data_IF_399587959282
#
_entry.id   IF_399587959282
#
_cell.length_a   1.000
_cell.length_b   1.000
_cell.length_c   1.000
_cell.angle_alpha   90.00
_cell.angle_beta   90.00
_cell.angle_gamma   90.00
#
_symmetry.space_group_name_H-M   'P 1'
#
loop_
_entity.id
_entity.type
_entity.pdbx_description
1 polymer ?
#
# COMPACT_ATOMS: atom_id res chain seq x y z
N UNK A 1 -0.85 -21.90 -14.18
CA UNK A 1 -0.49 -21.29 -14.68
C UNK A 1 -0.57 -20.48 -16.10
N UNK A 2 -0.21 -21.82 -16.85
CA UNK A 2 -0.27 -21.31 -18.67
C UNK A 2 -1.58 -20.75 -18.94
N UNK A 3 -3.14 -21.22 -17.98
CA UNK A 3 -4.33 -20.26 -18.64
C UNK A 3 -4.62 -19.14 -18.29
N UNK A 4 -3.64 -18.53 -16.60
CA UNK A 4 -4.03 -17.02 -16.44
C UNK A 4 -2.81 -16.41 -17.28
N UNK A 5 -1.83 -16.71 -17.65
CA UNK A 5 -1.05 -15.82 -18.83
C UNK A 5 -2.26 -15.57 -20.07
N UNK A 6 -2.77 -16.85 -20.65
CA UNK A 6 -3.60 -16.39 -21.81
C UNK A 6 -5.14 -15.46 -21.32
N UNK A 7 -5.26 -15.27 -20.65
CA UNK A 7 -6.42 -14.65 -20.24
C UNK A 7 -5.70 -12.93 -19.97
N UNK A 8 -4.39 -12.60 -19.47
CA UNK A 8 -3.68 -11.83 -19.58
C UNK A 8 -3.20 -10.66 -21.24
N UNK A 9 -2.95 -12.06 -21.81
CA UNK A 9 -2.64 -12.09 -23.25
C UNK A 9 -3.27 -11.47 -24.35
N UNK A 10 -4.81 -12.27 -23.82
CA UNK A 10 -5.79 -11.90 -24.75
C UNK A 10 -6.59 -10.74 -25.56
N UNK A 11 -6.13 -9.70 -24.62
CA UNK A 11 -6.50 -8.19 -25.41
C UNK A 11 -5.26 -7.71 -25.81
N UNK A 12 -4.33 -7.80 -25.32
CA UNK A 12 -2.68 -7.29 -26.19
C UNK A 12 -3.09 -6.19 -25.22
N UNK A 13 -3.26 -5.83 -24.33
CA UNK A 13 -3.51 -4.30 -23.60
C UNK A 13 -1.89 -3.93 -23.35
N UNK A 14 -1.61 -2.83 -23.47
CA UNK A 14 -0.21 -1.77 -23.62
C UNK A 14 0.30 -1.69 -21.64
N UNK A 15 -0.64 -1.96 -21.06
CA UNK A 15 -0.18 -1.69 -19.64
C UNK A 15 -0.96 -2.88 -18.36
N UNK A 16 -2.12 -2.95 -18.80
CA UNK A 16 -3.22 -4.22 -17.46
C UNK A 16 -2.50 -5.30 -18.55
N UNK A 17 -1.57 -6.31 -18.50
CA UNK A 17 -0.95 -7.39 -18.97
C UNK A 17 0.12 -8.14 -18.04
N UNK A 18 0.60 -9.23 -18.69
CA UNK A 18 1.08 -10.29 -17.69
C UNK A 18 2.37 -9.60 -16.98
N UNK A 19 2.69 -8.56 -17.63
CA UNK A 19 3.99 -7.76 -17.04
C UNK A 19 3.27 -7.17 -16.01
N UNK A 20 2.50 -6.40 -15.66
CA UNK A 20 2.00 -5.81 -14.43
C UNK A 20 1.35 -6.43 -13.68
N UNK A 21 0.33 -7.67 -13.81
CA UNK A 21 0.58 -8.91 -12.81
C UNK A 21 1.85 -9.37 -12.17
N UNK A 22 2.77 -9.43 -13.08
CA UNK A 22 3.95 -9.71 -12.36
C UNK A 22 4.95 -9.14 -11.38
N UNK A 23 4.90 -7.73 -11.87
CA UNK A 23 5.15 -6.45 -11.16
C UNK A 23 4.92 -6.43 -9.55
N UNK A 24 3.10 -6.47 -9.84
CA UNK A 24 2.27 -5.93 -8.47
C UNK A 24 2.04 -7.36 -8.05
N UNK A 25 2.59 -8.66 -8.06
CA UNK A 25 2.59 -9.85 -7.47
C UNK A 25 4.19 -9.93 -6.75
N UNK A 26 5.03 -9.50 -7.33
CA UNK A 26 6.64 -9.18 -6.87
C UNK A 26 6.58 -8.36 -6.06
N UNK A 27 5.61 -6.87 -6.29
CA UNK A 27 5.53 -5.93 -5.07
C UNK A 27 5.06 -6.08 -3.96
N UNK A 28 4.02 -7.26 -3.55
CA UNK A 28 3.10 -7.85 -2.82
C UNK A 28 4.05 -8.58 -2.03
N UNK A 29 4.54 -9.17 -2.69
CA UNK A 29 5.68 -10.41 -2.62
C UNK A 29 7.14 -9.67 -1.38
N UNK A 30 7.08 -8.57 -2.02
CA UNK A 30 8.26 -7.39 -1.15
C UNK A 30 8.10 -6.96 0.19
N UNK A 31 6.46 -6.66 0.00
CA UNK A 31 5.99 -6.01 1.23
C UNK A 31 5.74 -7.19 2.10
N UNK A 32 5.63 -8.81 1.54
CA UNK A 32 5.28 -9.43 2.77
C UNK A 32 6.44 -10.03 3.18
N UNK A 33 7.27 -10.25 2.58
CA UNK A 33 9.02 -10.64 3.32
C UNK A 33 9.36 -9.68 4.06
N UNK A 34 9.86 -7.82 3.19
CA UNK A 34 10.73 -7.45 4.06
C UNK A 34 10.45 -6.37 4.48
N UNK A 35 8.83 -6.26 4.42
CA UNK A 35 7.99 -5.25 5.78
C UNK A 35 7.74 -5.89 6.77
N UNK A 36 8.48 -7.73 6.95
CA UNK A 36 7.53 -8.37 8.44
C UNK A 36 6.44 -8.43 8.11
N UNK A 37 5.55 -8.27 7.50
CA UNK A 37 3.83 -8.69 7.07
C UNK A 37 3.46 -10.64 7.40
N UNK A 38 4.36 -10.72 6.72
CA UNK A 38 4.52 -12.33 6.74
C UNK A 38 3.99 -12.84 7.94
N UNK A 39 5.18 -12.06 9.27
CA UNK A 39 5.05 -12.47 10.45
C UNK A 39 3.51 -12.40 11.62
N UNK A 40 2.59 -11.50 10.96
CA UNK A 40 1.56 -11.10 11.18
C UNK A 40 0.30 -12.47 10.52
N UNK A 41 0.37 -12.67 9.92
CA UNK A 41 -0.24 -13.45 8.78
C UNK A 41 -0.23 -15.14 8.68
N UNK A 42 -1.44 -15.61 8.72
CA UNK A 42 -1.37 -16.78 8.27
C UNK A 42 -0.67 -17.78 7.18
N UNK A 43 -0.58 -18.84 6.93
CA UNK A 43 0.45 -18.71 5.45
C UNK A 43 -1.25 -19.03 4.75
N UNK A 44 -2.22 -19.75 4.55
CA UNK A 44 -3.70 -19.48 3.90
C UNK A 44 -3.71 -17.67 3.60
N UNK A 45 -3.60 -16.87 4.68
CA UNK A 45 -3.83 -15.30 4.54
C UNK A 45 -2.18 -14.89 3.26
N UNK A 46 -1.19 -15.39 3.53
CA UNK A 46 -0.29 -15.19 2.61
C UNK A 46 -0.70 -15.63 1.15
N UNK A 47 -0.73 -17.28 1.18
CA UNK A 47 -1.30 -17.33 0.14
C UNK A 47 -2.40 -16.66 -0.77
N UNK A 48 -3.46 -16.49 -0.58
CA UNK A 48 -4.66 -15.93 -0.40
C UNK A 48 -4.03 -13.93 -1.12
N UNK A 49 -3.02 -13.75 -0.53
CA UNK A 49 -2.82 -12.21 -0.89
C UNK A 49 -1.87 -12.40 -2.21
N UNK A 50 -0.94 -13.48 -2.62
CA UNK A 50 -0.17 -13.89 -3.85
C UNK A 50 -1.33 -14.28 -4.87
N UNK A 51 -2.38 -14.87 -4.60
CA UNK A 51 -3.35 -15.04 -5.47
C UNK A 51 -4.19 -13.97 -5.96
N UNK A 52 -4.72 -13.68 -5.12
CA UNK A 52 -5.43 -12.08 -5.28
C UNK A 52 -4.31 -11.09 -6.02
N UNK A 53 -3.38 -10.81 -5.80
CA UNK A 53 -2.15 -9.85 -7.01
C UNK A 53 -2.06 -10.77 -7.85
N UNK A 54 -1.98 -12.43 -8.34
CA UNK A 54 -1.86 -12.68 -9.53
C UNK A 54 -3.16 -12.67 -10.43
N UNK A 55 -4.43 -12.26 -10.14
CA UNK A 55 -5.42 -12.61 -10.59
C UNK A 55 -6.47 -11.21 -10.48
N UNK A 56 -5.82 -9.76 -10.39
CA UNK A 56 -6.29 -9.01 -9.70
C UNK A 56 -7.09 -8.09 -11.03
N UNK A 57 -6.31 -8.07 -12.24
CA UNK A 57 -6.41 -8.21 -13.88
C UNK A 57 -7.09 -8.67 -14.73
N UNK A 58 -7.01 -9.86 -14.19
CA UNK A 58 -7.26 -11.46 -14.85
C UNK A 58 -8.20 -10.68 -16.28
N UNK A 59 -7.72 -10.94 -17.27
CA UNK A 59 -8.73 -10.71 -18.89
C UNK A 59 -9.22 -9.10 -18.73
N UNK A 60 -8.74 -8.27 -18.56
CA UNK A 60 -8.75 -6.74 -18.50
C UNK A 60 -9.26 -6.42 -20.02
N UNK A 61 -9.78 -5.47 -20.25
CA UNK A 61 -10.05 -5.32 -21.54
C UNK A 61 -9.53 -4.05 -22.23
N UNK A 62 -8.71 -3.52 -21.63
CA UNK A 62 -7.82 -2.31 -21.63
C UNK A 62 -8.41 -1.05 -21.88
N UNK A 63 -9.65 -1.17 -21.16
CA UNK A 63 -10.69 0.34 -21.18
C UNK A 63 -11.19 0.16 -19.54
N UNK A 64 -11.66 0.88 -19.07
CA UNK A 64 -11.87 1.46 -17.79
C UNK A 64 -13.22 0.81 -17.54
N UNK A 65 -13.94 1.21 -16.20
CA UNK A 65 -15.27 0.37 -15.64
C UNK A 65 -16.31 2.04 -16.48
N UNK A 66 -16.10 3.17 -16.23
CA UNK A 66 -16.65 3.99 -17.05
C UNK A 66 -16.97 3.57 -18.42
N UNK A 67 -16.19 3.23 -19.38
CA UNK A 67 -16.01 2.87 -20.68
C UNK A 67 -16.91 1.59 -20.73
N UNK A 68 -17.03 1.15 -19.86
CA UNK A 68 -17.65 -0.63 -20.21
C UNK A 68 -19.40 0.22 -19.68
N UNK A 69 -19.64 1.21 -18.88
CA UNK A 69 -20.58 1.47 -18.17
C UNK A 69 -21.62 1.99 -19.39
N UNK A 70 -20.98 3.34 -19.92
CA UNK A 70 -21.11 4.34 -21.26
C UNK A 70 -21.54 3.37 -22.43
N UNK A 71 -20.13 2.46 -22.80
CA UNK A 71 -21.02 1.76 -24.26
C UNK A 71 -21.89 0.59 -23.61
N UNK A 72 -22.45 0.42 -22.56
CA UNK A 72 -23.69 -0.38 -22.41
C UNK A 72 -23.14 -2.22 -22.77
N UNK A 73 -21.39 -2.33 -22.21
CA UNK A 73 -20.92 -3.96 -22.45
C UNK A 73 -21.79 -5.05 -22.07
N UNK A 74 -22.02 -5.69 -22.82
CA UNK A 74 -21.99 -7.29 -21.69
C UNK A 74 -21.88 -7.48 -20.49
N UNK A 75 -20.51 -6.82 -19.95
CA UNK A 75 -20.00 -7.43 -18.79
C UNK A 75 -20.35 -6.11 -17.78
N UNK A 76 -20.76 -5.18 -18.18
CA UNK A 76 -21.14 -3.73 -17.34
C UNK A 76 -22.79 -4.48 -16.97
N UNK A 77 -23.69 -4.95 -18.05
CA UNK A 77 -25.16 -5.51 -18.33
C UNK A 77 -24.86 -6.20 -16.51
N UNK A 78 -24.26 -7.47 -16.84
CA UNK A 78 -23.74 -8.66 -15.95
C UNK A 78 -23.42 -8.11 -14.33
N UNK A 79 -22.70 -7.24 -14.28
CA UNK A 79 -22.68 -6.73 -12.98
C UNK A 79 -23.36 -5.42 -12.34
N UNK A 80 -24.21 -5.16 -13.32
CA UNK A 80 -25.27 -3.62 -13.41
C UNK A 80 -24.46 -2.51 -12.60
N UNK A 81 -23.46 -2.33 -13.81
CA UNK A 81 -22.83 -0.96 -13.55
C UNK A 81 -21.75 -1.21 -12.36
N UNK A 82 -21.49 -2.20 -11.62
CA UNK A 82 -20.82 -2.02 -10.09
C UNK A 82 -19.72 -2.14 -10.38
N UNK A 83 -18.27 -1.88 -9.78
CA UNK A 83 -17.06 -2.27 -10.15
C UNK A 83 -16.94 -3.91 -11.25
N UNK A 84 -17.08 -3.00 -12.30
CA UNK A 84 -17.47 -4.14 -13.57
C UNK A 84 -16.08 -5.01 -13.79
N UNK A 85 -14.68 -4.18 -13.89
CA UNK A 85 -14.02 -5.15 -14.33
C UNK A 85 -13.14 -5.93 -12.94
N UNK A 86 -13.17 -5.75 -11.71
CA UNK A 86 -12.70 -6.04 -10.67
C UNK A 86 -13.74 -7.33 -10.52
N UNK A 87 -15.15 -7.17 -10.52
CA UNK A 87 -15.65 -8.43 -10.51
C UNK A 87 -15.62 -10.01 -11.71
N UNK A 88 -15.72 -8.81 -12.79
CA UNK A 88 -15.31 -9.86 -13.97
C UNK A 88 -13.76 -10.53 -13.67
N UNK A 89 -12.80 -10.10 -13.22
CA UNK A 89 -10.92 -10.58 -12.82
C UNK A 89 -11.70 -11.14 -11.81
N UNK A 90 -12.02 -11.38 -10.78
CA UNK A 90 -12.29 -12.55 -9.57
C UNK A 90 -13.22 -13.70 -9.89
N UNK A 91 -14.60 -13.08 -10.84
CA UNK A 91 -15.26 -14.24 -11.16
C UNK A 91 -14.70 -15.21 -12.26
N UNK A 92 -14.26 -14.75 -13.02
CA UNK A 92 -13.46 -15.72 -14.15
C UNK A 92 -12.06 -16.36 -13.79
N UNK A 93 -11.24 -15.64 -12.68
CA UNK A 93 -10.12 -16.24 -11.88
C UNK A 93 -10.89 -18.24 -11.22
N UNK A 94 -12.01 -17.70 -10.70
CA UNK A 94 -12.36 -18.77 -9.69
C UNK A 94 -13.37 -19.78 -10.52
N UNK A 95 -13.53 -19.39 -11.42
CA UNK A 95 -14.53 -20.37 -12.90
C UNK A 95 -13.06 -20.56 -13.72
N UNK A 96 -11.81 -20.33 -13.51
CA UNK A 96 -11.09 -20.91 -13.74
C UNK A 96 -10.41 -22.04 -13.29
N UNK A 97 -9.95 -21.78 -11.83
CA UNK A 97 -10.09 -22.68 -10.53
C UNK A 97 -10.88 -23.53 -10.24
N UNK A 98 -12.39 -23.40 -10.98
CA UNK A 98 -12.94 -24.98 -10.64
C UNK A 98 -12.62 -26.42 -11.62
N UNK A 99 -11.64 -25.67 -12.79
CA UNK A 99 -11.55 -27.01 -13.70
C UNK A 99 -10.61 -28.00 -12.77
N UNK A 100 -10.91 -28.84 -12.95
CA UNK A 100 -9.30 -29.82 -12.46
C UNK A 100 -8.52 -30.12 -12.56
N UNK A 101 -8.14 -29.76 -13.42
CA UNK A 101 -6.39 -29.65 -14.09
C UNK A 101 -6.03 -28.32 -14.06
N UNK A 102 -6.73 -27.37 -13.42
CA UNK A 102 -5.94 -25.79 -12.90
C UNK A 102 -6.80 -25.56 -11.98
N UNK A 103 -7.46 -26.22 -10.41
CA UNK A 103 -7.56 -26.17 -9.12
C UNK A 103 -6.69 -26.05 -8.60
N UNK A 104 -5.85 -25.19 -8.12
CA UNK A 104 -5.04 -25.02 -7.46
C UNK A 104 -5.19 -25.21 -5.87
N UNK A 105 -6.49 -25.44 -5.54
CA UNK A 105 -7.56 -24.78 -4.02
C UNK A 105 -7.72 -26.35 -3.84
N UNK A 106 -7.85 -27.30 -4.41
CA UNK A 106 -8.27 -28.81 -4.48
C UNK A 106 -8.05 -29.43 -3.31
N UNK A 107 -6.93 -29.14 -2.93
CA UNK A 107 -6.86 -29.55 -1.49
C UNK A 107 -6.87 -28.87 -0.36
N UNK A 108 -7.40 -27.65 0.15
CA UNK A 108 -8.12 -26.80 0.87
C UNK A 108 -9.45 -27.06 1.61
N UNK A 109 -9.45 -27.37 3.08
CA UNK A 109 -10.55 -27.73 3.66
C UNK A 109 -11.94 -27.06 2.75
N UNK A 110 -12.97 -27.51 3.06
CA UNK A 110 -14.26 -26.12 3.12
C UNK A 110 -14.03 -25.21 3.98
N UNK A 111 -13.92 -24.92 5.11
CA UNK A 111 -13.62 -23.54 5.66
C UNK A 111 -12.59 -23.18 5.25
N UNK A 112 -10.83 -23.56 5.07
CA UNK A 112 -10.16 -22.69 4.64
C UNK A 112 -10.49 -22.57 3.00
N UNK A 113 -10.99 -22.88 2.28
CA UNK A 113 -11.17 -22.42 0.71
C UNK A 113 -12.62 -21.03 0.94
N UNK A 114 -13.31 -21.14 2.11
CA UNK A 114 -14.45 -20.22 2.09
C UNK A 114 -13.51 -18.84 2.73
N UNK A 115 -12.78 -19.00 3.73
CA UNK A 115 -11.93 -18.08 4.03
C UNK A 115 -11.21 -17.50 3.00
N UNK A 116 -10.01 -18.46 2.20
CA UNK A 116 -9.34 -17.82 1.01
C UNK A 116 -10.04 -17.24 0.33
N UNK A 117 -11.37 -17.78 -0.17
CA UNK A 117 -12.07 -17.18 -1.38
C UNK A 117 -12.72 -15.62 -0.96
N UNK A 118 -13.24 -15.64 0.41
CA UNK A 118 -13.71 -14.40 1.03
C UNK A 118 -12.83 -13.22 0.61
N UNK A 119 -11.22 -13.35 1.33
CA UNK A 119 -10.48 -12.59 1.27
C UNK A 119 -9.49 -11.99 -0.17
N UNK A 120 -9.96 -13.66 -1.04
CA UNK A 120 -9.09 -13.12 -2.37
C UNK A 120 -10.41 -11.85 -3.06
N UNK A 121 -11.64 -12.20 -3.20
CA UNK A 121 -12.56 -11.30 -3.34
C UNK A 121 -12.55 -9.84 -2.95
N UNK A 122 -12.49 -9.85 -1.51
CA UNK A 122 -12.64 -8.58 -0.82
C UNK A 122 -11.09 -7.91 -1.30
N UNK A 123 -9.96 -8.26 -1.26
CA UNK A 123 -8.82 -7.53 -1.97
C UNK A 123 -9.02 -7.34 -3.40
N UNK A 124 -8.95 -8.29 -4.44
CA UNK A 124 -9.41 -7.90 -5.84
C UNK A 124 -10.54 -6.79 -5.74
N UNK A 125 -11.66 -6.56 -5.67
CA UNK A 125 -12.94 -5.80 -5.80
C UNK A 125 -12.02 -4.71 -4.81
N UNK A 126 -11.13 -4.52 -3.86
CA UNK A 126 -10.85 -3.26 -3.35
C UNK A 126 -10.02 -2.68 -4.39
N UNK A 127 -8.99 -3.37 -5.24
CA UNK A 127 -8.33 -2.93 -6.78
C UNK A 127 -8.86 -1.50 -7.56
N UNK A 128 -10.48 -1.67 -7.44
CA UNK A 128 -11.43 -0.24 -7.83
C UNK A 128 -10.99 0.96 -7.03
N UNK A 129 -10.64 2.03 -8.22
CA UNK A 129 -10.23 3.33 -7.73
C UNK A 129 -11.29 3.95 -7.72
N UNK A 130 -12.59 3.51 -8.16
CA UNK A 130 -13.58 4.24 -7.36
C UNK A 130 -13.95 4.41 -5.93
N UNK A 131 -12.94 3.72 -5.22
CA UNK A 131 -13.42 3.23 -3.86
C UNK A 131 -12.18 3.63 -3.07
N UNK A 132 -11.15 4.27 -3.63
CA UNK A 132 -9.52 4.53 -3.32
C UNK A 132 -9.77 5.48 -1.67
N UNK A 133 -10.41 7.03 -2.23
CA UNK A 133 -10.67 7.48 -0.75
C UNK A 133 -11.03 6.93 0.67
N UNK A 134 -12.01 6.24 0.24
CA UNK A 134 -12.54 5.24 1.32
C UNK A 134 -11.92 4.75 1.77
N UNK A 135 -11.75 3.46 1.07
CA UNK A 135 -10.50 2.79 1.94
C UNK A 135 -9.20 3.99 2.67
N UNK A 136 -9.01 4.18 2.23
CA UNK A 136 -7.66 5.17 2.53
C UNK A 136 -8.04 6.26 4.01
N UNK A 137 -9.42 6.68 3.74
CA UNK A 137 -9.85 7.59 5.20
C UNK A 137 -10.21 6.27 6.13
N UNK A 138 -10.68 5.03 5.79
CA UNK A 138 -11.09 4.03 7.23
C UNK A 138 -9.31 3.54 7.46
N UNK A 139 -9.04 3.13 7.09
CA UNK A 139 -7.28 3.04 7.51
C UNK A 139 -6.96 4.20 8.17
N UNK A 140 -6.79 5.01 8.11
CA UNK A 140 -5.98 6.41 8.80
C UNK A 140 -7.05 6.63 9.99
N UNK A 141 -8.44 6.06 9.71
CA UNK A 141 -9.08 6.00 11.17
C UNK A 141 -8.82 5.35 12.01
N UNK A 142 -8.92 3.90 11.53
CA UNK A 142 -8.56 2.34 12.43
C UNK A 142 -7.08 2.90 12.98
N UNK A 143 -6.08 3.66 12.06
CA UNK A 143 -4.63 3.87 12.62
C UNK A 143 -4.95 4.86 14.07
N UNK A 144 -5.91 5.66 14.07
CA UNK A 144 -5.55 7.00 15.13
C UNK A 144 -6.10 6.65 16.23
N UNK A 145 -6.82 5.20 16.17
CA UNK A 145 -7.77 4.98 17.48
C UNK A 145 -6.49 4.59 18.29
N UNK A 146 -7.02 4.52 19.64
CA UNK A 146 -6.47 3.91 20.95
C UNK A 146 -6.35 2.50 20.64
N UNK A 147 -7.70 1.84 20.88
CA UNK A 147 -7.82 0.00 20.50
C UNK A 147 -7.50 0.05 18.98
N UNK A 148 -6.32 -0.08 18.70
CA UNK A 148 -5.98 -0.56 17.09
C UNK A 148 -6.24 -1.99 16.97
N UNK A 149 -7.50 -2.16 16.47
CA UNK A 149 -8.24 -3.15 15.79
C UNK A 149 -8.24 -3.43 14.02
N UNK A 150 -7.05 -3.84 13.49
CA UNK A 150 -7.05 -3.97 11.94
C UNK A 150 -7.68 -5.31 11.67
N UNK A 151 -8.59 -5.12 10.99
CA UNK A 151 -9.24 -6.50 9.78
C UNK A 151 -7.81 -7.00 9.02
N UNK A 152 -7.39 -8.01 9.09
CA UNK A 152 -6.87 -8.64 7.92
C UNK A 152 -6.80 -8.37 6.38
N UNK A 153 -8.54 -8.76 6.76
CA UNK A 153 -8.80 -8.30 5.24
C UNK A 153 -8.63 -7.19 4.60
N UNK A 154 -8.70 -5.50 5.25
CA UNK A 154 -8.97 -4.70 4.85
C UNK A 154 -7.61 -4.35 5.23
N UNK A 155 -6.39 -4.80 5.37
CA UNK A 155 -5.18 -4.72 6.29
C UNK A 155 -4.48 -5.14 4.17
N UNK A 156 -4.99 -6.26 4.15
CA UNK A 156 -4.70 -7.07 2.95
C UNK A 156 -5.03 -6.08 1.50
N UNK A 157 -6.02 -5.97 1.70
CA UNK A 157 -6.93 -5.09 0.40
C UNK A 157 -6.05 -3.69 -0.02
N UNK A 158 -5.79 -3.06 1.01
CA UNK A 158 -5.05 -1.99 1.25
C UNK A 158 -3.33 -2.03 0.82
N UNK A 159 -2.72 -3.21 1.08
CA UNK A 159 -1.66 -3.37 0.52
C UNK A 159 -1.41 -4.05 -0.96
N UNK A 160 -2.61 -4.62 -1.45
CA UNK A 160 -2.59 -5.18 -2.65
C UNK A 160 -3.02 -3.76 -3.37
N UNK A 161 -4.18 -3.13 -3.52
CA UNK A 161 -4.11 -1.61 -3.60
C UNK A 161 -3.21 -0.88 -3.83
N UNK A 162 -2.37 -0.14 -2.92
CA UNK A 162 -1.18 0.15 -2.99
C UNK A 162 -0.13 -0.39 -3.95
N UNK A 163 0.17 -2.05 -3.94
CA UNK A 163 1.06 -2.38 -4.84
C UNK A 163 0.63 -2.13 -6.18
N UNK A 164 -0.30 -2.21 -6.57
CA UNK A 164 -0.79 -2.32 -7.51
C UNK A 164 -0.66 -0.69 -8.65
N UNK A 165 -1.10 0.18 -7.94
CA UNK A 165 -0.54 1.99 -7.97
C UNK A 165 0.63 1.96 -8.02
N UNK A 166 1.74 1.22 -7.62
CA UNK A 166 2.85 1.50 -6.93
C UNK A 166 4.04 2.00 -7.91
N UNK A 167 3.83 1.61 -9.37
CA UNK A 167 5.20 2.32 -10.34
C UNK A 167 5.78 3.58 -9.99
N UNK A 168 5.40 4.79 -9.44
CA UNK A 168 5.87 6.01 -9.25
C UNK A 168 6.53 6.33 -7.93
N UNK A 169 6.95 4.90 -7.41
CA UNK A 169 7.66 4.63 -5.86
C UNK A 169 8.44 3.77 -6.25
N UNK A 170 8.85 3.36 -7.74
CA UNK A 170 10.16 2.74 -8.52
C UNK A 170 11.35 3.21 -9.18
N UNK A 171 12.39 2.91 -9.56
CA UNK A 171 13.43 4.21 -9.81
C UNK A 171 12.26 4.47 -11.62
N UNK A 172 13.13 5.47 -11.79
CA UNK A 172 13.05 6.20 -12.93
C UNK A 172 12.64 5.83 -14.65
N UNK A 173 13.31 4.60 -14.47
CA UNK A 173 13.25 4.15 -15.49
C UNK A 173 12.16 3.36 -15.87
N UNK A 174 12.25 2.05 -14.76
CA UNK A 174 10.56 1.90 -14.95
C UNK A 174 9.41 2.43 -14.74
N UNK A 175 9.62 3.40 -13.58
CA UNK A 175 8.32 4.49 -13.78
C UNK A 175 7.86 5.21 -14.86
N UNK A 176 8.81 5.35 -15.63
CA UNK A 176 8.25 6.37 -16.79
C UNK A 176 8.14 5.06 -17.94
N UNK A 177 8.54 3.62 -18.20
CA UNK A 177 8.21 3.25 -18.97
C UNK A 177 6.71 2.80 -18.59
N UNK A 178 6.63 2.35 -17.32
CA UNK A 178 4.74 2.14 -17.37
C UNK A 178 3.97 3.22 -17.11
N UNK A 179 4.60 4.28 -17.02
CA UNK A 179 3.39 5.93 -17.51
C UNK A 179 3.33 5.58 -19.03
N UNK A 180 4.65 5.56 -20.20
CA UNK A 180 3.97 5.31 -21.55
C UNK A 180 3.00 4.04 -21.52
N UNK A 181 3.31 3.20 -21.10
CA UNK A 181 2.47 1.77 -21.31
C UNK A 181 0.71 2.32 -21.09
N UNK A 182 0.80 3.04 -20.01
CA UNK A 182 -0.38 3.40 -19.28
C UNK A 182 -0.83 4.26 -20.24
N UNK A 183 -0.16 5.09 -20.26
CA UNK A 183 -1.14 6.40 -21.29
C UNK A 183 -1.35 6.22 -22.92
N UNK A 184 -0.66 5.30 -23.26
CA UNK A 184 -0.97 4.75 -24.50
C UNK A 184 -2.06 3.46 -24.59
N UNK A 185 -2.32 2.65 -24.05
CA UNK A 185 -3.51 2.41 -23.24
C UNK A 185 -4.89 3.28 -23.33
N UNK A 186 -4.95 4.03 -21.91
CA UNK A 186 -5.75 5.18 -22.25
C UNK A 186 -5.88 5.64 -23.46
N UNK A 187 -5.07 5.87 -24.23
CA UNK A 187 -5.42 7.31 -25.59
C UNK A 187 -5.10 5.88 -26.29
N UNK A 188 -5.53 4.81 -26.41
CA UNK A 188 -5.99 3.83 -27.19
C UNK A 188 -7.81 3.20 -26.89
N UNK A 189 -7.79 3.73 -25.20
CA UNK A 189 -9.92 3.82 -25.06
C UNK A 189 -9.77 5.48 -25.60
N UNK A 190 -9.15 6.31 -25.63
CA UNK A 190 -9.77 7.52 -26.13
C UNK A 190 -9.95 7.25 -27.75
N UNK A 191 -9.12 6.48 -28.31
CA UNK A 191 -9.45 6.66 -30.11
C UNK A 191 -11.13 5.30 -29.90
N UNK A 192 -11.30 4.46 -29.17
CA UNK A 192 -12.24 3.80 -29.29
C UNK A 192 -14.02 4.67 -28.70
N UNK A 193 -13.89 5.86 -27.86
CA UNK A 193 -14.55 6.51 -27.35
C UNK A 193 -15.13 7.67 -28.43
N UNK A 194 -13.95 7.92 -29.56
CA UNK A 194 -14.11 8.51 -30.41
C UNK A 194 -15.07 8.11 -31.63
N UNK A 195 -14.73 6.84 -31.90
CA UNK A 195 -15.49 6.41 -32.96
C UNK A 195 -16.76 5.77 -32.46
N UNK A 196 -17.05 5.19 -30.87
CA UNK A 196 -18.26 5.36 -30.39
C UNK A 196 -19.56 6.31 -30.57
N UNK A 197 -18.89 7.95 -31.01
CA UNK A 197 -19.42 8.59 -30.20
C UNK A 197 -19.61 9.49 -28.87
N UNK A 198 -18.58 8.85 -28.24
CA UNK A 198 -18.34 9.31 -26.55
C UNK A 198 -17.31 10.14 -26.43
N UNK A 199 -17.91 10.74 -25.38
CA UNK A 199 -16.89 11.93 -24.81
C UNK A 199 -16.09 10.92 -24.27
N UNK A 200 -14.56 11.85 -24.48
CA UNK A 200 -13.41 11.48 -24.11
C UNK A 200 -13.22 11.31 -22.28
N UNK A 201 -12.98 10.08 -21.71
CA UNK A 201 -12.60 10.04 -20.90
C UNK A 201 -11.75 10.74 -19.79
N UNK A 202 -11.35 11.54 -18.76
CA UNK A 202 -10.02 12.11 -18.46
C UNK A 202 -8.71 11.04 -18.70
N UNK A 203 -7.72 12.01 -19.51
CA UNK A 203 -7.02 11.71 -19.46
C UNK A 203 -6.25 10.67 -20.93
N UNK A 204 -8.07 10.63 -21.75
CA UNK A 204 -7.51 9.35 -22.63
C UNK A 204 -7.75 10.38 -24.47
N UNK A 205 -7.44 12.02 -23.77
CA UNK A 205 -7.41 12.22 -25.52
C UNK A 205 -6.19 12.27 -25.62
N UNK A 206 -5.46 11.86 -26.45
CA UNK A 206 -3.96 12.18 -27.22
C UNK A 206 -3.81 13.28 -26.98
N UNK A 207 -4.46 14.47 -27.59
CA UNK A 207 -3.98 15.63 -27.66
C UNK A 207 -4.12 16.58 -26.74
N UNK A 208 -4.39 16.47 -25.82
CA UNK A 208 -4.55 17.43 -24.81
C UNK A 208 -3.97 16.86 -23.47
N UNK A 209 -3.91 15.85 -23.34
CA UNK A 209 -2.99 15.09 -21.92
C UNK A 209 -2.23 15.88 -21.94
N UNK A 210 -1.62 16.37 -20.77
CA UNK A 210 -0.31 16.81 -20.38
C UNK A 210 0.41 15.34 -19.47
N UNK A 211 0.78 14.88 -19.88
CA UNK A 211 1.43 13.47 -19.04
C UNK A 211 2.17 13.73 -17.86
N UNK A 212 3.11 14.99 -17.88
CA UNK A 212 4.16 15.33 -16.77
C UNK A 212 3.14 16.13 -15.62
N UNK A 213 2.27 16.32 -15.89
CA UNK A 213 1.50 17.13 -15.25
C UNK A 213 0.57 16.34 -14.54
N UNK A 214 -0.42 15.47 -15.49
CA UNK A 214 -0.65 14.13 -14.85
C UNK A 214 -0.14 13.63 -13.74
N UNK A 215 1.05 12.97 -13.73
CA UNK A 215 2.26 12.17 -13.23
C UNK A 215 2.43 13.04 -12.04
N UNK A 216 2.29 14.05 -11.96
CA UNK A 216 2.46 14.80 -10.60
C UNK A 216 1.47 15.14 -9.81
N UNK A 217 0.34 15.45 -10.48
CA UNK A 217 -1.01 14.37 -9.94
C UNK A 217 -0.92 13.50 -9.19
N UNK A 218 -0.92 12.77 -10.20
CA UNK A 218 -1.25 11.48 -9.27
C UNK A 218 -0.16 11.03 -8.41
N UNK A 219 0.91 10.91 -8.21
CA UNK A 219 2.01 11.37 -7.17
C UNK A 219 1.54 12.21 -6.26
N UNK A 220 1.20 13.32 -5.86
CA UNK A 220 0.87 13.91 -4.72
C UNK A 220 -0.48 13.71 -4.36
N UNK A 221 -1.71 13.20 -5.01
CA UNK A 221 -2.91 13.07 -4.73
C UNK A 221 -3.30 11.73 -4.10
N UNK A 222 -2.43 10.88 -4.83
CA UNK A 222 -3.06 9.42 -4.83
C UNK A 222 -1.61 8.57 -4.52
N UNK A 223 -0.46 8.43 -4.62
CA UNK A 223 0.18 7.45 -4.99
C UNK A 223 1.35 8.10 -3.15
N UNK A 224 1.36 9.13 -3.13
CA UNK A 224 2.37 9.71 -2.17
C UNK A 224 1.45 9.33 -0.59
N UNK A 225 0.16 9.69 -0.10
CA UNK A 225 -0.71 9.54 0.70
C UNK A 225 -0.81 8.18 0.99
N UNK A 226 -1.41 7.91 -0.10
CA UNK A 226 -1.43 6.39 -0.13
C UNK A 226 -0.57 5.45 0.57
N UNK A 227 0.75 5.53 0.49
CA UNK A 227 1.93 4.76 0.88
C UNK A 227 2.36 5.69 2.23
N UNK A 228 1.86 7.07 2.67
CA UNK A 228 2.13 7.31 3.58
C UNK A 228 1.40 6.56 5.08
N UNK A 229 0.06 6.06 4.35
CA UNK A 229 -1.33 6.00 5.53
C UNK A 229 -0.74 3.68 5.75
N UNK A 230 -0.66 3.47 4.20
CA UNK A 230 0.38 2.02 4.24
C UNK A 230 1.38 2.07 5.30
N UNK A 231 2.01 2.86 5.42
CA UNK A 231 3.61 2.92 6.50
C UNK A 231 3.16 3.40 7.91
N UNK A 232 2.05 3.86 7.82
CA UNK A 232 1.79 4.02 9.37
C UNK A 232 0.86 2.53 9.60
N UNK A 233 0.33 2.78 8.62
CA UNK A 233 -0.40 0.74 9.27
C UNK A 233 0.41 -0.30 9.28
N UNK A 234 1.88 -0.16 8.59
CA UNK A 234 2.82 -0.78 8.71
C UNK A 234 3.58 -1.36 9.90
N UNK A 235 3.76 0.34 10.13
CA UNK A 235 4.51 0.48 12.01
C UNK A 235 3.35 -0.16 13.09
N UNK A 236 2.05 0.56 13.00
CA UNK A 236 1.53 -0.06 14.01
C UNK A 236 0.77 -1.83 13.95
N UNK A 237 1.00 -1.85 12.80
CA UNK A 237 0.89 -3.77 12.88
C UNK A 237 2.40 -4.03 13.71
N UNK A 238 3.53 -3.43 13.43
CA UNK A 238 4.62 -4.34 14.12
C UNK A 238 4.98 -3.72 15.42
N UNK A 239 4.28 -2.47 15.94
CA UNK A 239 4.00 -2.35 17.37
C UNK A 239 3.22 -3.16 18.01
N UNK A 240 2.27 -3.64 17.66
CA UNK A 240 1.26 -4.83 18.19
C UNK A 240 1.65 -6.04 17.91
N UNK A 241 2.39 -6.42 17.34
CA UNK A 241 3.57 -7.83 17.13
C UNK A 241 4.65 -7.78 18.30
N UNK A 242 5.10 -6.75 18.18
CA UNK A 242 6.27 -6.55 19.22
C UNK A 242 5.97 -6.65 20.84
N UNK A 243 3.91 -5.83 21.25
CA UNK A 243 3.92 -6.10 22.25
C UNK A 243 3.43 -7.42 23.04
N UNK A 244 2.87 -8.13 21.94
CA UNK A 244 2.46 -10.07 22.24
C UNK A 244 3.82 -10.63 22.59
N UNK A 245 4.91 -10.18 22.18
CA UNK A 245 5.78 -11.06 22.20
C UNK A 245 6.78 -10.79 23.11
N UNK A 246 6.77 -9.97 24.01
CA UNK A 246 7.37 -9.80 25.70
C UNK A 246 7.22 -10.92 26.62
N UNK A 247 8.56 -10.95 27.08
CA UNK A 247 9.14 -12.83 27.13
C UNK A 247 8.27 -13.11 28.53
N UNK A 248 8.31 -14.37 28.82
CA UNK A 248 8.07 -14.56 30.24
C UNK A 248 8.95 -14.12 31.35
N UNK A 249 7.68 -14.00 32.46
CA UNK A 249 8.54 -13.59 33.66
C UNK A 249 9.71 -14.43 34.13
N UNK A 250 11.43 -13.87 33.84
CA UNK A 250 12.40 -14.79 34.21
C UNK A 250 11.98 -14.85 36.14
N UNK A 251 11.09 -16.07 36.85
CA UNK A 251 11.64 -16.29 37.49
C UNK A 251 13.17 -16.17 38.02
N UNK A 252 13.31 -15.00 39.02
CA UNK A 252 14.52 -15.06 39.61
C UNK A 252 15.04 -15.79 40.76
N UNK A 253 15.41 -17.15 40.57
CA UNK A 253 16.74 -18.03 41.01
C UNK A 253 17.34 -17.82 41.57
N UNK A 254 17.77 -17.24 42.59
CA UNK A 254 18.63 -16.85 43.92
C UNK A 254 18.35 -17.73 44.07
N UNK A 255 19.89 -18.06 44.00
CA UNK A 255 21.34 -19.30 44.37
C UNK A 255 21.39 -18.67 45.77
N UNK A 256 20.80 -19.30 46.90
CA UNK A 256 21.04 -19.65 47.94
C UNK A 256 23.00 -20.28 48.25
N UNK A 257 23.46 -19.15 48.93
CA UNK A 257 24.97 -20.13 49.14
C UNK A 257 24.95 -21.04 50.45
N UNK A 258 25.64 -21.81 49.88
CA UNK A 258 26.46 -22.93 51.11
C UNK A 258 26.07 -22.31 52.28
N UNK A 259 26.08 -23.21 53.34
CA UNK A 259 26.24 -23.03 54.92
C UNK A 259 25.40 -24.41 55.57
N UNK A 260 26.43 -25.40 55.36
CA UNK A 260 26.36 -26.91 56.59
C UNK A 260 25.68 -26.45 57.79
N UNK A 261 24.43 -27.09 58.43
CA UNK A 261 24.43 -27.70 59.05
C UNK A 261 22.97 -28.38 59.78
N UNK A 262 22.90 -29.47 59.88
CA UNK A 262 21.76 -30.36 60.82
C UNK A 262 20.19 -29.96 61.36
N UNK A 263 19.66 -31.06 61.12
CA UNK A 263 18.77 -31.30 61.83
C UNK A 263 17.33 -31.34 61.94
N UNK A 264 16.46 -31.79 61.58
CA UNK A 264 15.38 -32.49 62.45
C UNK A 264 13.89 -32.53 61.81
N UNK A 265 12.70 -33.01 61.44
CA UNK A 265 11.61 -33.04 62.22
C UNK A 265 10.19 -32.89 61.26
N UNK A 266 9.61 -33.90 60.29
CA UNK A 266 7.96 -33.92 60.14
C UNK A 266 6.94 -33.10 60.10
N UNK A 267 6.27 -33.34 59.15
CA UNK A 267 4.76 -33.48 58.59
C UNK A 267 3.82 -32.33 58.45
N UNK A 268 3.30 -32.27 57.63
CA UNK A 268 2.25 -31.70 57.11
C UNK A 268 1.59 -31.18 56.91
N UNK A 269 0.79 -30.81 55.74
CA UNK A 269 -0.87 -30.17 55.89
C UNK A 269 -0.75 -28.50 55.62
N UNK A 270 -1.95 -28.07 55.17
CA UNK A 270 -2.72 -27.92 53.91
C UNK A 270 -3.40 -26.37 53.96
N UNK A 271 -4.14 -26.18 52.96
CA UNK A 271 -5.08 -25.48 52.66
C UNK A 271 -4.86 -24.01 52.75
N UNK A 272 -5.00 -22.85 51.62
CA UNK A 272 -6.20 -22.36 51.02
C UNK A 272 -6.61 -21.34 52.24
N UNK A 273 -7.20 -20.73 51.57
CA UNK A 273 -8.42 -19.45 51.77
C UNK A 273 -7.49 -17.82 51.84
N UNK A 274 -7.94 -17.27 50.57
CA UNK A 274 -9.21 -15.96 50.13
C UNK A 274 -9.52 -14.91 50.87
N UNK A 275 -9.48 -13.67 50.23
CA UNK A 275 -10.24 -12.36 50.93
C UNK A 275 -9.04 -11.51 50.85
N UNK A 276 -9.25 -10.70 49.88
CA UNK A 276 -10.26 -9.47 49.98
C UNK A 276 -9.74 -8.23 50.85
N UNK A 277 -9.19 -7.27 50.49
CA UNK A 277 -9.82 -5.93 49.74
C UNK A 277 -9.86 -4.74 51.01
N UNK A 278 -9.78 -3.55 50.62
CA UNK A 278 -10.11 -2.53 50.94
C UNK A 278 -9.20 -1.58 52.14
N UNK A 279 -8.99 -0.28 51.48
CA UNK A 279 -8.68 0.97 51.41
C UNK A 279 -7.95 1.24 52.96
N UNK A 280 -7.35 2.47 53.04
CA UNK A 280 -7.55 3.86 52.52
C UNK A 280 -6.19 4.57 53.03
N UNK A 281 -5.31 5.28 51.99
CA UNK A 281 -5.65 6.87 52.29
C UNK A 281 -4.92 7.82 52.79
N UNK A 282 -3.93 8.60 52.86
CA UNK A 282 -3.41 9.73 53.13
C UNK A 282 -2.55 10.32 54.36
N UNK A 283 -2.19 10.91 54.55
CA UNK A 283 -0.97 12.19 54.13
C UNK A 283 0.23 12.99 54.61
N UNK A 284 1.55 13.12 53.45
CA UNK A 284 1.49 14.21 53.64
C UNK A 284 1.55 15.07 54.84
N UNK A 285 3.21 15.39 54.87
CA UNK A 285 3.74 16.78 55.34
C UNK A 285 5.35 16.83 55.68
N UNK A 286 5.86 17.48 54.87
CA UNK A 286 6.91 18.16 55.28
C UNK A 286 6.93 19.50 55.94
N UNK A 287 7.74 20.14 56.27
CA UNK A 287 8.80 21.04 55.68
C UNK A 287 9.92 21.61 56.52
N UNK A 288 10.94 21.77 55.59
CA UNK A 288 11.91 23.00 55.54
C UNK A 288 13.17 22.94 57.53
N UNK A 289 14.19 22.97 57.28
CA UNK A 289 14.92 24.40 57.30
C UNK A 289 16.85 24.19 57.30
N UNK A 290 17.43 25.01 56.59
CA UNK A 290 18.78 25.03 56.12
C UNK A 290 19.82 25.88 57.47
N UNK A 291 20.37 25.91 57.38
CA UNK A 291 22.09 27.04 56.58
C UNK A 291 23.43 26.39 56.80
N UNK A 292 24.27 26.46 55.74
CA UNK A 292 25.86 26.47 55.40
C UNK A 292 26.23 26.85 56.38
N UNK A 293 27.86 27.11 56.75
CA UNK A 293 28.80 27.31 55.34
C UNK A 293 29.98 26.09 55.66
N UNK A 294 30.59 25.56 55.07
CA UNK A 294 32.58 25.84 54.75
C UNK A 294 33.33 25.21 53.61
N UNK A 295 33.95 25.67 53.10
CA UNK A 295 35.13 24.97 51.94
C UNK A 295 36.40 24.67 52.51
N UNK A 296 37.33 24.34 52.03
CA UNK A 296 37.64 23.73 50.88
C UNK A 296 38.31 22.44 50.18
N UNK A 297 38.32 22.23 48.93
CA UNK A 297 38.81 21.53 47.76
C UNK A 297 39.77 20.55 48.00
N UNK A 298 39.95 19.88 46.96
CA UNK A 298 39.66 19.16 45.50
C UNK A 298 39.94 17.91 45.40
N UNK A 299 39.17 16.65 44.75
CA UNK A 299 39.51 15.27 44.27
C UNK A 299 38.65 15.03 43.48
N UNK A 300 39.31 14.69 41.75
CA UNK A 300 38.82 14.34 40.81
C UNK A 300 37.98 12.79 40.60
N UNK A 301 36.86 12.59 40.79
CA UNK A 301 36.49 11.55 40.15
C UNK A 301 35.55 11.65 38.99
N UNK A 302 35.60 10.29 38.23
CA UNK A 302 34.79 11.05 37.11
C UNK A 302 33.15 10.03 37.35
N UNK A 303 32.45 10.87 36.06
CA UNK A 303 31.48 10.10 36.39
C UNK A 303 30.98 8.75 35.88
N UNK A 304 29.93 8.77 36.50
CA UNK A 304 29.36 6.45 36.32
C UNK A 304 28.26 7.05 34.96
N UNK A 305 28.69 5.92 33.44
CA UNK A 305 28.44 6.46 32.29
C UNK A 305 26.61 6.10 32.67
N UNK A 306 25.94 6.76 32.07
CA UNK A 306 24.84 6.57 31.70
C UNK A 306 23.98 5.19 31.05
N UNK A 307 23.11 4.20 31.69
CA UNK A 307 23.13 3.02 31.30
C UNK A 307 22.14 3.47 30.03
N UNK A 308 22.62 3.81 28.75
CA UNK A 308 21.73 3.98 27.10
C UNK A 308 21.00 2.72 27.10
N UNK A 309 19.80 2.69 27.32
CA UNK A 309 18.81 1.63 27.04
C UNK A 309 18.10 2.17 26.12
N UNK A 310 19.32 1.65 24.78
CA UNK A 310 18.72 2.00 23.63
C UNK A 310 17.99 1.45 22.97
N UNK A 311 16.65 1.50 23.01
CA UNK A 311 15.65 0.46 22.39
C UNK A 311 15.48 0.86 20.78
N UNK A 312 16.18 0.31 20.19
CA UNK A 312 16.44 0.47 18.50
C UNK A 312 15.01 -0.05 18.53
N UNK A 313 14.38 1.19 18.54
CA UNK A 313 13.04 1.49 17.62
C UNK A 313 13.23 0.69 15.78
N UNK A 314 12.93 -0.53 15.55
CA UNK A 314 12.70 -1.14 14.07
C UNK A 314 11.92 0.14 13.60
N UNK A 315 12.28 0.83 12.73
CA UNK A 315 11.48 1.99 11.75
C UNK A 315 11.06 1.18 10.77
N UNK A 316 9.71 0.81 10.17
CA UNK A 316 9.53 0.50 9.41
C UNK A 316 10.27 1.37 8.18
N UNK A 317 11.13 0.53 7.32
CA UNK A 317 11.87 1.21 5.96
C UNK A 317 10.71 1.10 5.22
N UNK A 318 10.99 2.89 4.49
CA UNK A 318 9.78 3.40 3.73
C UNK A 318 10.77 3.48 2.32
N UNK A 319 11.33 2.91 1.70
CA UNK A 319 12.10 3.01 0.25
C UNK A 319 11.96 3.58 -0.58
N UNK A 320 9.74 3.71 -0.57
CA UNK A 320 9.23 4.52 -2.15
C UNK A 320 9.34 6.06 -1.82
N UNK A 321 9.27 6.61 -0.70
CA UNK A 321 9.86 7.56 -0.29
C UNK A 321 11.03 8.36 -1.43
N UNK A 322 11.53 7.98 -1.21
CA UNK A 322 13.34 8.23 -1.63
C UNK A 322 12.74 8.30 -3.43
N UNK A 323 12.13 7.45 -3.94
CA UNK A 323 11.56 7.29 -5.51
C UNK A 323 10.51 8.10 -5.92
N UNK A 324 9.31 8.44 -5.07
CA UNK A 324 8.76 9.20 -5.28
C UNK A 324 9.09 11.03 -5.59
N UNK A 325 9.98 11.13 -4.37
CA UNK A 325 11.02 12.71 -4.80
C UNK A 325 11.67 12.96 -5.82
N UNK A 326 12.07 11.82 -6.56
CA UNK A 326 13.07 11.45 -7.70
C UNK A 326 12.22 11.85 -8.60
N UNK A 327 11.10 10.89 -8.70
CA UNK A 327 10.10 10.64 -10.13
C UNK A 327 9.42 12.17 -10.15
N UNK A 328 9.04 12.61 -9.04
CA UNK A 328 8.28 13.60 -8.99
C UNK A 328 9.19 15.41 -9.49
N UNK A 329 10.48 15.00 -9.13
CA UNK A 329 11.36 16.03 -9.35
C UNK A 329 11.53 15.97 -11.05
N UNK A 330 11.93 14.49 -11.97
CA UNK A 330 12.21 14.46 -13.45
C UNK A 330 11.18 14.92 -14.37
N UNK A 331 9.24 14.65 -13.33
CA UNK A 331 8.46 15.14 -14.22
C UNK A 331 8.23 16.45 -14.55
N UNK A 332 8.75 17.58 -13.01
CA UNK A 332 8.25 18.46 -12.83
C UNK A 332 9.22 19.59 -14.38
N UNK A 333 10.77 18.80 -14.08
CA UNK A 333 11.64 19.29 -15.28
C UNK A 333 11.21 19.21 -16.58
N UNK A 334 10.51 17.80 -16.86
CA UNK A 334 9.98 17.34 -18.02
C UNK A 334 8.65 18.18 -18.39
N UNK A 335 7.56 18.87 -17.42
CA UNK A 335 6.58 20.08 -17.40
C UNK A 335 7.26 21.09 -18.31
N UNK A 336 8.63 21.55 -18.00
CA UNK A 336 9.37 22.66 -18.39
C UNK A 336 9.80 22.25 -19.90
N UNK A 337 10.11 21.44 -19.90
CA UNK A 337 10.65 20.90 -21.29
C UNK A 337 9.54 21.09 -22.85
N UNK A 338 8.30 20.50 -22.19
CA UNK A 338 7.18 19.89 -22.88
C UNK A 338 6.59 21.11 -22.85
N UNK A 339 6.84 22.23 -22.39
CA UNK A 339 6.18 23.80 -22.30
C UNK A 339 6.96 24.40 -23.55
N UNK A 340 8.26 24.50 -23.20
CA UNK A 340 8.83 24.81 -24.19
C UNK A 340 8.67 24.72 -25.73
N UNK A 341 8.99 23.19 -26.02
CA UNK A 341 8.89 22.38 -26.65
C UNK A 341 7.20 22.88 -27.79
N UNK A 342 5.77 23.30 -27.27
CA UNK A 342 5.32 23.68 -27.40
C UNK A 342 5.15 25.05 -27.83
N UNK A 343 5.32 25.98 -27.51
CA UNK A 343 5.78 27.39 -27.25
C UNK A 343 6.51 27.69 -28.88
N UNK A 344 7.28 26.79 -28.86
CA UNK A 344 8.19 26.87 -30.25
C UNK A 344 7.32 26.40 -31.23
N UNK A 345 6.58 25.01 -31.24
CA UNK A 345 5.98 24.88 -32.49
C UNK A 345 4.62 25.73 -32.54
N UNK A 346 4.07 26.32 -31.89
CA UNK A 346 3.20 27.35 -31.93
C UNK A 346 3.85 28.44 -32.70
N UNK A 347 4.99 28.95 -32.55
CA UNK A 347 6.10 30.15 -33.15
C UNK A 347 6.25 29.51 -34.57
N UNK A 348 6.33 28.38 -35.06
CA UNK A 348 7.01 27.51 -36.97
C UNK A 348 5.03 27.63 -37.07
N UNK A 349 4.63 27.27 -36.60
CA UNK A 349 2.93 27.45 -36.74
C UNK A 349 2.47 28.59 -37.42
N UNK A 350 2.52 29.83 -36.85
CA UNK A 350 2.10 31.31 -37.05
C UNK A 350 3.36 31.52 -38.08
N UNK A 351 4.40 31.36 -38.08
CA UNK A 351 5.45 31.79 -39.14
C UNK A 351 5.55 31.06 -40.26
N UNK A 352 4.60 29.83 -40.64
CA UNK A 352 4.53 28.89 -41.88
C UNK A 352 2.70 29.57 -42.27
N UNK A 353 1.79 30.11 -41.99
CA UNK A 353 0.52 30.48 -42.12
C UNK A 353 0.21 31.96 -42.33
N UNK A 354 1.64 32.79 -42.06
CA UNK A 354 1.58 34.37 -42.35
C UNK A 354 2.62 34.23 -43.29
N UNK A 355 3.03 33.59 -44.09
CA UNK A 355 3.36 34.15 -45.75
C UNK A 355 2.72 33.27 -47.05
N UNK A 356 1.14 33.61 -46.44
CA UNK A 356 -0.24 33.29 -47.66
C UNK A 356 -0.79 34.18 -47.50
N UNK A 357 -0.11 35.06 -47.39
CA UNK A 357 -0.61 37.14 -47.92
C UNK A 357 -0.14 37.42 -48.75
N UNK A 358 -0.22 37.01 -50.05
CA UNK A 358 0.35 37.84 -51.51
C UNK A 358 -0.72 38.90 -51.29
N UNK A 359 0.25 40.30 -52.16
CA UNK A 359 -0.73 41.51 -51.97
C UNK A 359 -1.14 41.86 -53.08
N UNK A 360 -2.25 41.74 -53.36
CA UNK A 360 -3.18 42.22 -54.34
C UNK A 360 -2.71 43.32 -54.54
N UNK A 361 -2.28 43.32 -55.77
CA UNK A 361 -1.99 44.69 -56.97
C UNK A 361 -2.98 44.71 -58.22
N UNK A 362 -3.50 45.73 -58.28
CA UNK A 362 -3.75 46.93 -59.31
C UNK A 362 -4.90 46.14 -60.11
N UNK A 363 -6.20 46.97 -60.30
CA UNK A 363 -5.99 48.23 -61.04
C UNK A 363 -6.73 49.42 -60.85
N UNK A 364 -6.05 50.53 -61.04
CA UNK A 364 -6.66 52.02 -60.86
C UNK A 364 -7.33 52.79 -62.29
N UNK A 365 -8.27 53.20 -62.34
CA UNK A 365 -9.14 53.78 -63.64
C UNK A 365 -8.75 55.30 -63.40
#
# INVERSE_FOLDING_TARGET
MTQILHGYVRHKNPYHNDLHAADVTQTVHYMLCQQGLANWLSDLEIFAALIAAIVHDFEHTGTTNNFHVMSRSDTALLYNDRAVLENHHVSTAFRLMRDEDSNILSHLSKEEYKEFRTLVIDMVLATDMSSHFQQIKSIKSLISHSDFCLDKAKALSLVLHCCDISHPSKAWDLHHRWTLLLMEEFFLQGDKEKALGLPYSPLCDRNTTLIAESQIGFIDFIVAPSLEVFGDMLEKIEQKNQSTRSPPISESVNEESSGENKASALRRKSQSLTGALVNAVRRDNSPETSPNPSDPSPSTSAPPSPKTTTQLKSKVKRPWVYHLEENKTKWKERTHKDAELRAQLSVVHDSTNGDKSEPSKRVIV
#
